data_IF_851783269772
#
_entry.id   IF_851783269772
#
_cell.length_a   1.000
_cell.length_b   1.000
_cell.length_c   1.000
_cell.angle_alpha   90.00
_cell.angle_beta   90.00
_cell.angle_gamma   90.00
#
_symmetry.space_group_name_H-M   'P 1'
#
loop_
_entity.id
_entity.type
_entity.pdbx_description
1 polymer ?
#
# COMPACT_ATOMS: atom_id res chain seq x y z
N UNK A 1 -29.99 -0.14 2.20
CA UNK A 1 -30.80 0.93 2.27
C UNK A 1 -30.61 2.05 3.32
N UNK A 2 -30.72 3.27 3.30
CA UNK A 2 -30.31 4.20 4.09
C UNK A 2 -31.81 4.55 4.88
N UNK A 3 -31.88 5.52 6.02
CA UNK A 3 -32.68 5.48 6.89
C UNK A 3 -33.84 6.23 6.16
N UNK A 4 -33.65 6.62 4.73
CA UNK A 4 -34.26 7.55 3.66
C UNK A 4 -35.17 6.69 2.21
N UNK A 5 -34.83 5.08 2.50
CA UNK A 5 -35.26 4.11 1.79
C UNK A 5 -34.04 4.59 0.55
N UNK A 6 -32.99 4.69 0.26
CA UNK A 6 -32.32 4.81 -1.09
C UNK A 6 -31.23 3.84 -1.00
N UNK A 7 -31.06 3.06 -2.36
CA UNK A 7 -29.97 2.21 -1.92
C UNK A 7 -28.18 2.66 -0.98
N UNK A 8 -27.91 2.55 0.16
CA UNK A 8 -26.60 2.95 0.71
C UNK A 8 -25.67 2.40 -0.14
N UNK A 9 -24.72 3.18 0.33
CA UNK A 9 -22.96 2.88 -0.24
C UNK A 9 -23.14 1.27 -0.25
N UNK A 10 -22.72 0.70 -1.42
CA UNK A 10 -22.38 -0.80 -1.41
C UNK A 10 -20.73 -0.59 -0.90
N UNK A 11 -20.68 -2.30 -0.51
CA UNK A 11 -19.62 -2.71 0.33
C UNK A 11 -18.29 -2.59 -0.91
N UNK A 12 -18.31 -2.91 -2.59
CA UNK A 12 -17.35 -2.33 -2.96
C UNK A 12 -16.90 -0.78 -3.18
N UNK A 13 -18.11 0.18 -3.19
CA UNK A 13 -17.86 1.73 -3.26
C UNK A 13 -17.10 2.14 -2.15
N UNK A 14 -16.87 1.50 -0.66
CA UNK A 14 -16.27 1.67 0.48
C UNK A 14 -14.74 1.10 0.52
N UNK A 15 -14.81 -0.11 -0.57
CA UNK A 15 -13.43 -0.26 -0.68
C UNK A 15 -13.22 0.43 -1.57
N UNK A 16 -13.26 0.77 -2.75
CA UNK A 16 -12.69 1.67 -3.62
C UNK A 16 -12.54 2.93 -3.20
N UNK A 17 -13.07 3.89 -2.47
CA UNK A 17 -12.78 4.64 -1.48
C UNK A 17 -11.83 4.57 -0.84
N UNK A 18 -11.59 3.88 0.04
CA UNK A 18 -10.55 3.28 0.97
C UNK A 18 -9.15 2.98 0.00
N UNK A 19 -9.20 2.34 -0.96
CA UNK A 19 -8.01 1.82 -1.54
C UNK A 19 -7.59 3.22 -2.46
N UNK A 20 -8.19 3.99 -3.08
CA UNK A 20 -7.95 5.32 -3.74
C UNK A 20 -6.83 6.20 -2.36
N UNK A 21 -7.99 6.40 -1.32
CA UNK A 21 -7.18 7.44 -0.67
C UNK A 21 -5.91 6.92 0.06
N UNK A 22 -5.61 5.15 -0.18
CA UNK A 22 -4.37 4.48 0.33
C UNK A 22 -3.00 4.72 -1.13
N UNK A 23 -4.36 4.62 -1.96
CA UNK A 23 -3.33 4.72 -3.49
C UNK A 23 -2.46 6.17 -3.88
N UNK A 24 -3.20 7.15 -3.79
CA UNK A 24 -2.83 8.53 -4.07
C UNK A 24 -2.47 9.05 -3.09
N UNK A 25 -2.70 8.91 -1.88
CA UNK A 25 -2.26 9.81 -0.49
C UNK A 25 -3.38 10.73 -0.79
N UNK A 26 -4.56 10.89 -0.86
CA UNK A 26 -6.05 12.19 -1.47
C UNK A 26 -6.59 11.73 -0.17
N UNK A 27 -6.65 13.19 0.08
CA UNK A 27 -7.88 13.45 1.08
C UNK A 27 -9.11 12.98 0.79
N UNK A 28 -9.88 12.47 1.94
CA UNK A 28 -11.16 12.36 2.20
C UNK A 28 -11.95 12.83 1.02
N UNK A 29 -11.75 13.92 1.56
CA UNK A 29 -12.82 15.29 0.40
C UNK A 29 -12.62 14.90 -1.23
N UNK A 30 -11.42 14.66 -1.33
CA UNK A 30 -10.98 14.94 -2.89
C UNK A 30 -11.78 13.88 -3.25
N UNK A 31 -12.52 12.30 -2.16
CA UNK A 31 -12.89 11.19 -2.97
C UNK A 31 -14.76 11.52 -3.01
N UNK A 32 -15.03 12.32 -2.44
CA UNK A 32 -16.52 12.53 -2.55
C UNK A 32 -16.77 13.59 -3.85
N UNK A 33 -16.01 14.15 -4.48
CA UNK A 33 -16.06 14.39 -5.37
C UNK A 33 -16.53 13.65 -6.69
N UNK A 34 -16.07 12.28 -6.38
CA UNK A 34 -16.08 11.02 -7.77
C UNK A 34 -16.89 9.96 -7.64
N UNK A 35 -17.07 9.59 -6.20
CA UNK A 35 -17.97 8.55 -5.20
C UNK A 35 -19.02 8.70 -4.56
N UNK A 36 -19.47 10.37 -4.62
CA UNK A 36 -20.02 10.99 -3.71
C UNK A 36 -20.44 10.27 -2.39
N UNK A 37 -18.95 10.03 -1.33
CA UNK A 37 -19.16 9.81 -0.40
C UNK A 37 -18.92 10.91 0.86
N UNK A 38 -19.43 11.15 1.82
CA UNK A 38 -18.98 12.07 2.49
C UNK A 38 -17.48 11.71 3.10
N UNK A 39 -16.93 12.75 3.30
CA UNK A 39 -15.17 12.35 3.74
C UNK A 39 -14.93 11.67 5.16
N UNK A 40 -16.15 11.96 5.72
CA UNK A 40 -16.28 11.08 7.37
C UNK A 40 -16.59 9.52 7.28
N UNK A 41 -17.20 9.41 6.25
CA UNK A 41 -17.57 7.81 5.63
C UNK A 41 -16.39 6.87 5.13
N UNK A 42 -15.74 8.06 3.99
CA UNK A 42 -14.51 7.72 2.98
C UNK A 42 -13.14 7.48 4.37
N UNK A 43 -13.30 7.83 5.59
CA UNK A 43 -12.26 8.10 6.36
C UNK A 43 -12.09 6.89 7.14
N UNK A 44 -13.73 6.74 7.37
CA UNK A 44 -14.16 5.39 8.28
C UNK A 44 -14.01 4.14 7.63
N UNK A 45 -14.21 3.93 6.16
CA UNK A 45 -14.01 2.86 5.54
C UNK A 45 -12.14 2.69 5.12
N UNK A 46 -11.92 3.90 4.79
CA UNK A 46 -10.44 3.48 4.98
C UNK A 46 -9.64 2.80 6.07
N UNK A 47 -10.03 2.97 7.17
CA UNK A 47 -9.69 2.67 8.84
C UNK A 47 -9.81 1.32 8.93
N UNK A 48 -11.40 0.92 8.51
CA UNK A 48 -12.29 -0.42 8.44
C UNK A 48 -11.33 -1.36 7.59
N UNK A 49 -10.69 -0.60 6.11
CA UNK A 49 -10.53 -1.34 5.36
C UNK A 49 -9.05 -1.93 5.10
N UNK A 50 -8.21 -0.92 6.52
CA UNK A 50 -6.83 -1.26 6.93
C UNK A 50 -6.74 -2.40 7.69
N UNK A 51 -7.72 -1.74 8.59
CA UNK A 51 -7.93 -2.76 10.10
C UNK A 51 -7.89 -4.68 9.10
N UNK A 52 -8.76 -4.69 8.60
CA UNK A 52 -9.34 -5.65 7.59
C UNK A 52 -8.02 -6.54 7.13
N UNK A 53 -7.26 -5.70 6.21
CA UNK A 53 -6.02 -6.05 5.94
C UNK A 53 -5.14 -6.27 6.81
N UNK A 54 -4.77 -5.51 8.06
CA UNK A 54 -3.70 -6.24 9.30
C UNK A 54 -4.88 -7.60 9.79
N UNK A 55 -5.55 -7.75 10.07
CA UNK A 55 -6.16 -9.10 10.71
C UNK A 55 -5.86 -10.11 9.40
N UNK A 56 -6.14 -9.69 7.95
CA UNK A 56 -5.64 -11.20 7.24
C UNK A 56 -3.99 -11.06 7.52
N UNK A 57 -3.51 -10.31 6.75
CA UNK A 57 -1.89 -10.40 6.41
C UNK A 57 -0.84 -9.67 7.66
N UNK A 58 -1.49 -9.40 8.82
CA UNK A 58 -0.69 -9.18 9.36
C UNK A 58 0.66 -9.64 10.03
N UNK A 59 -0.19 -11.10 10.69
CA UNK A 59 0.82 -12.10 11.02
C UNK A 59 2.38 -12.46 9.63
N UNK A 60 2.13 -12.12 8.59
CA UNK A 60 3.02 -12.27 7.64
C UNK A 60 3.71 -11.19 7.22
N UNK A 61 3.40 -9.80 6.95
CA UNK A 61 4.02 -9.03 6.43
C UNK A 61 4.38 -8.11 7.21
N UNK A 62 4.07 -8.35 8.94
CA UNK A 62 3.80 -6.67 10.14
C UNK A 62 4.99 -8.13 10.97
N UNK A 63 5.28 -8.92 10.64
CA UNK A 63 6.09 -9.82 11.77
C UNK A 63 7.99 -9.15 11.49
N UNK A 64 8.97 -9.95 12.15
CA UNK A 64 10.02 -10.02 11.39
C UNK A 64 10.54 -10.63 10.30
N UNK A 65 11.16 -10.07 8.67
CA UNK A 65 11.47 -10.92 7.99
C UNK A 65 12.67 -12.18 8.78
N UNK A 66 12.18 -13.11 8.06
CA UNK A 66 13.17 -14.27 8.00
C UNK A 66 13.80 -14.73 6.87
N UNK A 67 14.52 -15.82 6.87
CA UNK A 67 15.80 -15.45 5.97
C UNK A 67 15.48 -16.22 4.32
N UNK A 68 14.48 -16.86 4.45
CA UNK A 68 13.32 -17.04 3.27
C UNK A 68 12.64 -15.68 2.85
N UNK A 69 12.12 -14.61 3.55
CA UNK A 69 11.52 -13.41 2.53
C UNK A 69 12.61 -12.95 2.45
N UNK A 70 13.53 -12.55 3.09
CA UNK A 70 15.24 -12.10 2.88
C UNK A 70 15.50 -12.45 1.54
N UNK A 71 15.83 -13.84 1.31
CA UNK A 71 16.59 -14.60 0.12
C UNK A 71 15.15 -14.51 -0.83
N UNK A 72 14.03 -13.95 -1.03
CA UNK A 72 12.76 -14.34 -2.06
C UNK A 72 12.88 -13.05 -2.19
N UNK A 73 13.16 -12.01 -1.47
CA UNK A 73 13.19 -10.42 -1.88
C UNK A 73 14.49 -10.10 -2.48
N UNK A 74 15.85 -10.58 -1.79
CA UNK A 74 17.09 -10.71 -2.92
C UNK A 74 17.10 -11.22 -4.37
N UNK A 75 15.88 -12.69 -4.66
CA UNK A 75 15.85 -12.77 -5.77
C UNK A 75 14.98 -12.17 -7.27
N UNK A 76 14.07 -11.05 -6.14
CA UNK A 76 13.15 -10.27 -6.98
C UNK A 76 14.02 -9.38 -7.46
N UNK A 77 14.64 -8.84 -6.53
CA UNK A 77 15.33 -7.62 -6.65
C UNK A 77 16.56 -8.20 -7.86
N UNK A 78 17.26 -9.03 -7.33
CA UNK A 78 18.30 -9.28 -8.58
C UNK A 78 17.55 -9.44 -10.11
N UNK A 79 16.76 -10.10 -10.28
CA UNK A 79 15.71 -10.59 -11.51
C UNK A 79 15.52 -8.79 -12.08
N UNK A 80 15.80 -8.22 -11.40
CA UNK A 80 15.74 -6.59 -11.40
C UNK A 80 16.37 -5.91 -11.94
N UNK A 81 17.57 -6.23 -11.74
CA UNK A 81 19.39 -6.02 -11.46
C UNK A 81 19.75 -4.62 -10.70
N UNK A 82 18.71 -4.69 -9.02
CA UNK A 82 18.54 -4.24 -8.01
C UNK A 82 19.19 -5.10 -6.96
N UNK A 83 20.71 -5.69 -7.37
CA UNK A 83 20.99 -6.51 -5.84
C UNK A 83 22.09 -5.08 -5.16
N UNK A 84 21.63 -4.88 -4.41
CA UNK A 84 21.60 -4.41 -3.18
C UNK A 84 20.67 -3.59 -2.20
N UNK A 85 19.71 -3.62 -2.16
CA UNK A 85 18.75 -2.39 -1.97
C UNK A 85 17.79 -3.17 -0.57
N UNK A 86 17.67 -4.23 0.21
CA UNK A 86 17.09 -4.73 1.23
C UNK A 86 16.70 -3.26 2.14
N UNK A 87 15.48 -3.06 2.01
CA UNK A 87 15.27 -2.27 3.31
C UNK A 87 14.69 -0.70 2.36
N UNK A 88 14.91 -0.13 1.41
CA UNK A 88 14.94 1.05 0.57
C UNK A 88 13.42 0.56 -0.33
N UNK A 89 12.12 1.25 0.47
CA UNK A 89 10.56 0.82 -0.20
C UNK A 89 10.64 1.74 -1.13
N UNK A 90 11.57 2.40 -1.59
CA UNK A 90 11.71 3.88 -2.21
C UNK A 90 12.47 2.97 -3.84
N UNK A 91 13.21 1.77 -3.29
CA UNK A 91 13.92 0.92 -4.69
C UNK A 91 13.05 -0.34 -4.93
N UNK A 92 11.96 0.15 -4.59
CA UNK A 92 11.25 -1.65 -5.16
C UNK A 92 10.11 -0.98 -5.97
N UNK A 93 10.28 -0.14 -6.53
CA UNK A 93 8.54 1.19 -7.21
C UNK A 93 9.42 1.62 -8.76
N UNK A 94 10.30 1.79 -9.16
CA UNK A 94 10.56 2.92 -10.30
C UNK A 94 11.66 2.36 -10.68
N UNK A 95 12.09 2.59 -11.98
CA UNK A 95 13.42 2.60 -12.98
C UNK A 95 13.65 4.19 -12.82
N UNK A 96 14.94 4.23 -11.35
CA UNK A 96 14.91 5.77 -11.11
C UNK A 96 16.26 6.12 -12.52
N UNK A 97 16.10 7.24 -13.05
CA UNK A 97 16.84 7.27 -14.09
C UNK A 97 18.16 8.34 -13.15
N UNK A 98 17.98 8.27 -11.77
CA UNK A 98 18.69 9.09 -11.28
C UNK A 98 19.42 8.13 -10.02
N UNK A 99 19.44 7.15 -9.86
CA UNK A 99 19.48 6.04 -8.41
C UNK A 99 21.40 6.23 -8.71
N UNK A 100 21.49 6.73 -7.25
CA UNK A 100 22.64 7.39 -6.91
C UNK A 100 23.60 6.17 -7.36
N UNK A 101 24.26 6.04 -8.36
CA UNK A 101 25.70 4.88 -8.55
C UNK A 101 26.60 4.96 -7.32
N UNK A 102 26.63 5.73 -6.45
CA UNK A 102 28.01 5.48 -5.31
C UNK A 102 27.48 4.37 -3.89
N UNK A 103 26.12 3.76 -4.34
CA UNK A 103 25.84 2.68 -3.03
C UNK A 103 25.63 1.09 -3.78
N UNK A 104 26.54 0.82 -4.85
CA UNK A 104 27.02 -0.26 -5.72
C UNK A 104 27.95 -0.97 -4.55
N UNK A 105 27.54 -2.06 -3.69
CA UNK A 105 28.61 -2.48 -3.12
C UNK A 105 29.01 -2.16 -1.38
N UNK A 106 28.55 -1.08 -1.04
CA UNK A 106 28.06 -0.99 0.55
C UNK A 106 28.16 -1.40 1.30
N UNK A 107 28.28 -2.92 1.27
CA UNK A 107 27.89 -3.86 2.17
C UNK A 107 28.22 -5.46 2.06
N UNK A 108 29.60 -5.22 2.27
CA UNK A 108 30.65 -6.10 2.93
C UNK A 108 31.84 -5.97 3.09
N UNK A 109 31.30 -5.69 4.79
CA UNK A 109 32.41 -5.93 5.79
C UNK A 109 31.55 -6.12 6.98
#
# INVERSE_FOLDING_TARGET
YDATGKRGLTPLTKCIAAMRMLAYGITADCVDEYLKIGASTAHECMKKFCLAIIEVFGEEYLRKPNQADVDRLLQVAEARDFSGMLGCIDCMHWEWKNCPSGWKGAGSE
#
